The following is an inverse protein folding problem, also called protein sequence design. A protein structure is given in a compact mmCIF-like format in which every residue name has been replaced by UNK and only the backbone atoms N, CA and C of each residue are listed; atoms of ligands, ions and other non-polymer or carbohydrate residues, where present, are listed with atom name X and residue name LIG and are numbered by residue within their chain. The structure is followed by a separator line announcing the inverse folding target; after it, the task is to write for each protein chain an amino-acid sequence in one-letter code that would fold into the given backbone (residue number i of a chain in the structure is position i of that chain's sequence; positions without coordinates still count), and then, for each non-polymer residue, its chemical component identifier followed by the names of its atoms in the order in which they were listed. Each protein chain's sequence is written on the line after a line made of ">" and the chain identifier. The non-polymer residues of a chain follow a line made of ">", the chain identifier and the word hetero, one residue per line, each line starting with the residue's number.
data_IF_737666921007
#
_entry.id   IF_737666921007
#
_cell.length_a   1.000
_cell.length_b   1.000
_cell.length_c   1.000
_cell.angle_alpha   90.00
_cell.angle_beta   90.00
_cell.angle_gamma   90.00
#
_symmetry.space_group_name_H-M   'P 1'
#
loop_
_entity.id
_entity.type
_entity.pdbx_description
1 polymer ?
#
# COMPACT_ATOMS: atom_id res chain seq x y z
N UNK A 1 -9.68 -15.23 19.04
CA UNK A 1 -8.82 -16.20 18.68
C UNK A 1 -9.02 -16.31 17.11
N UNK A 2 -7.98 -15.57 16.49
CA UNK A 2 -7.66 -15.74 14.82
C UNK A 2 -6.83 -14.44 14.40
N UNK A 3 -5.20 -15.41 15.11
CA UNK A 3 -4.21 -14.50 14.36
C UNK A 3 -3.52 -15.72 13.27
N UNK A 4 -3.77 -17.01 13.15
CA UNK A 4 -3.25 -17.49 12.17
C UNK A 4 -3.30 -17.82 10.95
N UNK A 5 -4.44 -16.85 10.46
CA UNK A 5 -4.96 -17.00 9.16
C UNK A 5 -4.27 -15.35 8.53
N UNK A 6 -3.42 -14.94 9.20
CA UNK A 6 -2.65 -13.41 8.96
C UNK A 6 -1.76 -13.70 8.37
N UNK A 7 -1.02 -14.18 9.66
CA UNK A 7 0.61 -14.87 9.61
C UNK A 7 0.68 -16.06 8.70
N UNK A 8 -0.22 -17.19 8.10
CA UNK A 8 -0.01 -17.87 6.65
C UNK A 8 0.00 -17.00 5.98
N UNK A 9 -0.59 -15.77 5.74
CA UNK A 9 -0.54 -14.79 4.27
C UNK A 9 0.55 -13.94 4.49
N UNK A 10 1.83 -14.33 4.93
CA UNK A 10 3.07 -14.10 4.30
C UNK A 10 3.80 -14.89 3.67
N UNK A 11 3.30 -14.37 2.07
CA UNK A 11 3.38 -14.94 1.09
C UNK A 11 4.44 -15.04 0.74
N UNK A 12 5.87 -15.05 0.11
CA UNK A 12 6.78 -14.46 -0.34
C UNK A 12 6.47 -13.79 -1.93
N UNK A 13 6.10 -12.57 -1.56
CA UNK A 13 6.28 -12.17 -2.84
C UNK A 13 7.57 -11.50 -2.89
N UNK A 14 7.65 -11.49 -4.48
CA UNK A 14 8.70 -11.28 -5.13
C UNK A 14 9.50 -9.80 -5.05
N UNK A 15 10.70 -9.45 -5.32
CA UNK A 15 11.21 -8.38 -5.26
C UNK A 15 11.19 -7.97 -6.46
N UNK A 16 10.98 -6.36 -6.85
CA UNK A 16 11.42 -6.28 -8.06
C UNK A 16 11.80 -4.83 -8.23
N UNK A 17 13.31 -4.48 -8.69
CA UNK A 17 14.21 -3.67 -8.72
C UNK A 17 13.72 -2.49 -9.70
N UNK A 18 13.71 -1.11 -9.58
CA UNK A 18 13.89 -0.37 -10.46
C UNK A 18 14.66 1.10 -10.01
N UNK A 19 14.32 2.10 -10.69
CA UNK A 19 15.10 3.18 -10.54
C UNK A 19 13.70 4.44 -10.60
N UNK A 20 13.37 5.37 -9.40
CA UNK A 20 12.69 6.42 -9.17
C UNK A 20 12.82 7.49 -10.54
N UNK A 21 11.50 7.43 -11.33
CA UNK A 21 11.85 8.76 -11.92
C UNK A 21 11.09 9.80 -12.40
N UNK A 22 10.03 9.78 -11.25
CA UNK A 22 9.77 11.22 -10.75
C UNK A 22 9.15 10.96 -9.53
N UNK A 23 9.60 11.56 -8.49
CA UNK A 23 9.36 11.84 -6.95
C UNK A 23 8.93 13.57 -6.65
N UNK A 24 7.84 13.17 -5.51
CA UNK A 24 7.70 14.91 -5.52
C UNK A 24 6.64 15.86 -5.86
N UNK A 25 5.86 15.06 -7.08
CA UNK A 25 4.74 15.62 -7.55
C UNK A 25 3.85 15.05 -6.99
N UNK A 26 3.52 14.23 -6.68
CA UNK A 26 2.32 13.33 -5.25
C UNK A 26 2.51 13.06 -4.01
N UNK A 27 1.73 13.35 -3.10
CA UNK A 27 1.98 12.59 -1.79
C UNK A 27 2.26 11.24 -1.66
N UNK A 28 2.90 11.03 -0.66
CA UNK A 28 2.99 9.68 -0.55
C UNK A 28 3.05 8.49 -1.81
N UNK A 29 3.66 9.05 -3.15
CA UNK A 29 3.84 8.28 -3.80
C UNK A 29 5.05 8.82 -5.00
N UNK A 30 5.40 7.56 -5.19
CA UNK A 30 6.94 7.89 -6.36
C UNK A 30 5.88 6.97 -7.99
N UNK A 31 6.75 7.64 -8.72
CA UNK A 31 6.77 6.70 -10.14
C UNK A 31 8.12 6.03 -10.36
N UNK A 32 8.14 4.48 -10.29
CA UNK A 32 9.03 3.93 -10.44
C UNK A 32 9.24 3.52 -11.94
N UNK A 33 10.18 2.98 -12.75
CA UNK A 33 10.82 2.31 -13.76
C UNK A 33 11.69 1.30 -13.26
N UNK A 34 10.67 -0.12 -13.76
CA UNK A 34 10.74 -1.50 -13.90
C UNK A 34 11.31 -1.93 -15.29
N UNK A 35 12.69 -2.83 -14.83
CA UNK A 35 13.16 -3.51 -17.03
C UNK A 35 12.06 -4.66 -16.72
N UNK A 36 11.66 -4.67 -18.02
CA UNK A 36 10.92 -5.23 -18.53
C UNK A 36 11.40 -6.03 -20.14
N UNK A 37 10.99 -7.41 -20.15
CA UNK A 37 11.20 -7.71 -21.53
C UNK A 37 10.10 -8.63 -22.28
N UNK A 38 10.13 -8.59 -23.36
CA UNK A 38 8.53 -8.58 -24.62
C UNK A 38 9.29 -9.90 -25.72
N UNK A 39 9.67 -11.04 -25.55
CA UNK A 39 9.30 -11.73 -27.32
C UNK A 39 8.61 -11.36 -28.00
N UNK A 40 9.60 -11.13 -29.47
CA UNK A 40 8.91 -11.12 -30.92
C UNK A 40 8.74 -12.25 -31.17
N UNK A 41 8.10 -12.92 -31.50
CA UNK A 41 7.65 -13.86 -32.38
C UNK A 41 8.36 -13.84 -33.64
N UNK A 42 7.95 -13.17 -34.65
CA UNK A 42 8.16 -12.89 -36.17
C UNK A 42 9.76 -12.85 -35.75
N UNK A 43 10.43 -12.12 -35.14
CA UNK A 43 12.29 -11.75 -35.22
C UNK A 43 12.89 -12.56 -33.97
N UNK A 44 11.94 -13.75 -33.42
CA UNK A 44 12.53 -14.80 -32.59
C UNK A 44 13.55 -13.90 -31.71
N UNK A 45 13.18 -12.77 -31.31
CA UNK A 45 14.15 -11.93 -29.99
C UNK A 45 13.87 -11.38 -28.78
N UNK A 46 14.21 -11.32 -27.61
CA UNK A 46 14.03 -10.48 -26.93
C UNK A 46 14.56 -9.30 -26.76
N UNK A 47 13.13 -8.52 -26.45
CA UNK A 47 13.26 -6.84 -26.61
C UNK A 47 13.13 -5.87 -24.98
N UNK A 48 13.99 -5.43 -24.78
CA UNK A 48 13.78 -4.51 -23.53
C UNK A 48 12.19 -3.38 -23.65
N UNK A 49 11.76 -3.53 -22.69
CA UNK A 49 10.30 -3.06 -22.38
C UNK A 49 9.81 -2.38 -21.27
N UNK A 50 10.64 -1.64 -20.80
CA UNK A 50 10.32 -0.94 -19.10
C UNK A 50 9.56 -0.75 -18.98
N UNK A 51 9.08 -0.79 -17.60
CA UNK A 51 7.38 -0.57 -17.23
C UNK A 51 7.21 0.37 -16.27
N UNK A 52 6.50 1.25 -15.82
CA UNK A 52 6.53 2.28 -15.19
C UNK A 52 4.95 2.17 -13.90
N UNK A 53 5.46 1.82 -12.74
CA UNK A 53 4.76 1.69 -11.59
C UNK A 53 4.43 2.89 -10.64
N UNK A 54 2.93 3.07 -10.46
CA UNK A 54 2.86 4.23 -9.08
C UNK A 54 3.27 3.49 -7.83
N UNK A 55 4.66 3.55 -7.04
CA UNK A 55 4.71 2.79 -5.83
C UNK A 55 4.07 3.74 -4.77
N UNK A 56 3.88 3.50 -3.65
CA UNK A 56 3.42 3.76 -2.10
C UNK A 56 4.70 4.32 -1.62
N UNK A 57 5.09 5.36 -1.54
CA UNK A 57 6.47 5.48 -0.18
C UNK A 57 5.36 6.34 0.93
N UNK A 58 5.31 5.49 2.42
CA UNK A 58 4.44 6.02 3.34
C UNK A 58 5.21 7.64 3.94
N UNK A 59 6.42 7.67 3.82
CA UNK A 59 6.97 8.74 4.60
C UNK A 59 8.07 9.73 3.43
N UNK A 60 7.68 9.38 2.36
CA UNK A 60 8.45 10.57 1.12
C UNK A 60 9.48 10.35 1.15
N UNK A 61 10.04 9.73 1.58
CA UNK A 61 12.01 9.28 1.83
C UNK A 61 12.43 9.57 0.43
N UNK A 62 11.97 9.32 -0.84
CA UNK A 62 12.08 8.66 -2.31
C UNK A 62 12.52 9.96 -2.91
N UNK A 63 14.18 10.11 -3.70
CA UNK A 63 14.48 10.97 -4.43
C UNK A 63 13.96 10.47 -5.84
N UNK A 64 14.24 11.49 -7.19
CA UNK A 64 14.41 11.32 -8.26
C UNK A 64 15.55 10.73 -8.76
N UNK A 65 16.32 8.90 -9.27
CA UNK A 65 17.10 8.61 -9.52
C UNK A 65 17.58 7.56 -8.70
N UNK A 66 17.39 7.29 -7.51
CA UNK A 66 17.40 6.42 -6.57
C UNK A 66 17.18 5.17 -7.37
N UNK A 67 17.75 4.29 -7.00
CA UNK A 67 17.38 2.64 -7.05
C UNK A 67 16.93 1.83 -5.88
N UNK A 68 15.78 1.81 -6.19
CA UNK A 68 14.51 1.08 -5.22
C UNK A 68 14.55 -0.70 -5.50
N UNK A 69 14.06 -1.19 -4.14
CA UNK A 69 13.09 -2.61 -3.92
C UNK A 69 11.81 -2.39 -3.79
N UNK A 70 11.01 -2.48 -5.03
CA UNK A 70 9.46 -2.51 -4.67
C UNK A 70 9.03 -4.22 -4.60
N UNK A 71 7.71 -3.84 -3.66
CA UNK A 71 7.00 -5.24 -3.35
C UNK A 71 5.54 -5.06 -3.82
N UNK A 72 5.08 -5.65 -5.22
CA UNK A 72 3.86 -5.75 -5.54
C UNK A 72 2.89 -6.47 -4.04
N UNK A 73 1.53 -6.17 -4.50
CA UNK A 73 0.11 -6.82 -3.34
C UNK A 73 -0.17 -5.69 -2.51
N UNK A 74 0.77 -5.00 -2.08
CA UNK A 74 0.15 -3.71 -1.78
C UNK A 74 -0.80 -2.52 -2.19
N UNK A 75 -2.01 -2.74 -2.57
CA UNK A 75 -3.00 -2.34 -2.80
C UNK A 75 -3.56 -0.93 -1.95
N UNK A 76 -3.06 0.38 -2.51
CA UNK A 76 -3.36 1.60 -1.60
C UNK A 76 -4.34 1.90 -2.25
N UNK A 77 -4.46 2.42 -3.69
CA UNK A 77 -5.32 2.78 -4.31
C UNK A 77 -5.38 1.42 -5.83
N UNK A 78 -6.68 1.90 -6.97
CA UNK A 78 -6.58 1.19 -8.39
C UNK A 78 -5.73 0.80 -8.71
N UNK A 79 -4.63 2.07 -9.40
CA UNK A 79 -3.48 2.27 -9.67
C UNK A 79 -2.44 2.04 -8.97
N UNK A 80 -2.13 2.74 -7.91
CA UNK A 80 -0.65 2.18 -6.54
C UNK A 80 -1.59 0.70 -5.61
N UNK A 81 -0.35 -0.56 -6.68
CA UNK A 81 -0.50 -2.03 -6.25
C UNK A 81 0.92 -2.09 -5.48
N UNK A 82 1.61 -1.07 -5.65
CA UNK A 82 3.55 -1.83 -5.14
C UNK A 82 3.16 -0.51 -3.94
N UNK A 83 4.42 -1.39 -2.89
CA UNK A 83 5.31 0.01 -2.17
C UNK A 83 6.68 -0.31 -2.16
N UNK A 84 7.24 0.59 -1.57
CA UNK A 84 8.81 0.84 -1.11
C UNK A 84 8.91 -0.42 -0.73
N UNK A 85 10.13 -1.16 -0.32
CA UNK A 85 10.85 -2.05 0.61
C UNK A 85 12.37 -1.54 1.06
N UNK A 86 12.85 -1.34 0.52
CA UNK A 86 14.29 -0.57 0.85
C UNK A 86 14.60 0.40 -0.69
N UNK A 87 15.70 1.12 0.18
CA UNK A 87 16.84 1.89 -1.45
C UNK A 87 18.05 0.64 -0.93
N UNK A 88 18.07 1.10 -2.64
CA UNK A 88 19.30 0.20 -2.66
C UNK A 88 20.79 1.43 -2.77
N UNK A 89 20.39 2.15 -3.41
CA UNK A 89 21.07 3.23 -3.61
C UNK A 89 20.82 4.33 -3.99
N UNK A 90 20.69 5.31 -3.15
CA UNK A 90 20.41 6.58 -3.28
C UNK A 90 20.81 7.63 -4.10
N UNK A 91 20.63 8.59 -4.59
CA UNK A 91 20.97 9.31 -5.62
C UNK A 91 20.92 10.84 -4.74
N UNK A 92 22.12 11.57 -4.98
CA UNK A 92 22.14 12.40 -4.21
C UNK A 92 22.56 12.49 -2.58
N UNK A 93 21.36 13.10 -1.79
CA UNK A 93 21.77 13.36 -0.86
C UNK A 93 21.75 11.40 -0.14
N UNK A 94 22.03 11.17 0.95
CA UNK A 94 22.39 10.09 2.08
C UNK A 94 21.09 9.14 2.18
N UNK A 95 21.20 8.14 3.18
CA UNK A 95 19.52 7.46 3.33
C UNK A 95 20.03 8.16 4.51
N UNK A 96 20.70 8.53 5.30
CA UNK A 96 20.82 8.56 6.88
C UNK A 96 20.08 9.84 7.16
N UNK A 97 20.12 10.94 5.86
CA UNK A 97 19.56 12.30 6.00
C UNK A 97 17.74 12.17 5.65
N UNK A 98 17.62 11.19 5.28
CA UNK A 98 16.09 10.81 4.97
C UNK A 98 15.13 10.36 5.73
N UNK A 99 13.96 10.49 6.27
CA UNK A 99 13.04 9.64 6.76
C UNK A 99 13.15 8.29 6.11
N UNK A 100 13.03 7.51 7.40
CA UNK A 100 13.05 5.75 7.45
C UNK A 100 12.07 5.39 6.84
N UNK A 101 12.29 4.03 6.14
CA UNK A 101 11.13 3.41 5.33
C UNK A 101 11.03 2.88 6.12
N UNK A 102 9.11 2.46 6.66
CA UNK A 102 8.55 2.06 7.57
C UNK A 102 8.98 0.13 6.97
N UNK A 103 9.03 -0.60 8.37
CA UNK A 103 9.04 -1.77 8.14
C UNK A 103 7.56 -2.74 7.76
N UNK A 104 7.54 -3.63 7.01
CA UNK A 104 6.28 -4.42 6.70
C UNK A 104 5.26 -4.74 8.02
N UNK A 105 5.95 -5.10 8.86
CA UNK A 105 4.91 -5.04 10.22
C UNK A 105 4.56 -3.97 10.60
N UNK A 106 5.33 -3.08 10.77
CA UNK A 106 4.79 -1.14 11.29
C UNK A 106 3.25 -1.31 10.32
N UNK A 107 3.70 -1.20 8.83
CA UNK A 107 2.70 -1.17 7.83
C UNK A 107 1.23 -1.67 7.75
N UNK A 108 1.76 -3.15 8.12
CA UNK A 108 0.50 -3.85 8.78
C UNK A 108 0.08 -3.61 10.20
N UNK A 109 0.53 -3.13 10.96
CA UNK A 109 0.10 -2.64 12.68
C UNK A 109 -0.59 -1.11 12.26
N UNK A 110 -0.38 -0.40 11.37
CA UNK A 110 -1.00 0.70 11.03
C UNK A 110 -2.09 0.53 10.59
N UNK A 111 -2.28 -0.30 9.32
CA UNK A 111 -3.76 -0.83 8.79
C UNK A 111 -5.03 -1.48 9.59
N UNK A 112 -3.57 -1.96 10.26
CA UNK A 112 -5.04 -3.50 11.60
C UNK A 112 -5.94 -2.18 12.81
N UNK A 113 -4.87 -1.06 13.01
CA UNK A 113 -5.54 -0.01 13.93
C UNK A 113 -6.08 1.00 12.97
N UNK A 114 -5.91 1.14 11.64
CA UNK A 114 -6.84 1.92 10.87
C UNK A 114 -8.82 1.29 10.75
N UNK A 115 -8.47 -0.34 10.80
CA UNK A 115 -9.50 -0.95 10.86
C UNK A 115 -10.19 -1.50 11.69
N UNK A 116 -9.66 -1.48 12.73
CA UNK A 116 -10.49 -1.61 13.95
C UNK A 116 -10.81 -0.39 14.49
N UNK A 117 -10.31 1.08 14.79
CA UNK A 117 -10.97 2.38 14.84
C UNK A 117 -12.30 2.25 13.44
N UNK A 118 -12.16 2.07 12.75
CA UNK A 118 -13.13 1.67 11.79
C UNK A 118 -14.16 1.24 11.65
N UNK A 119 -13.65 -0.22 12.59
CA UNK A 119 -15.07 -1.26 13.10
C UNK A 119 -15.85 -0.77 14.21
N UNK A 120 -14.76 0.28 15.52
CA UNK A 120 -15.43 0.79 16.33
C UNK A 120 -16.19 2.16 16.25
N UNK A 121 -15.97 2.44 15.41
CA UNK A 121 -17.14 3.84 14.97
C UNK A 121 -18.04 3.35 14.36
N UNK A 122 -18.14 1.94 13.12
CA UNK A 122 -19.28 1.18 12.80
C UNK A 122 -19.90 0.59 13.88
N UNK A 123 -19.70 0.04 14.92
CA UNK A 123 -20.47 -0.47 16.14
C UNK A 123 -21.17 0.87 17.15
N UNK A 124 -20.20 1.73 17.04
CA UNK A 124 -21.17 2.71 17.73
C UNK A 124 -21.97 3.43 16.99
N UNK A 125 -22.22 3.43 15.58
CA UNK A 125 -23.20 3.95 14.80
C UNK A 125 -23.91 2.95 15.25
N UNK A 126 -24.22 1.49 14.61
CA UNK A 126 -25.38 0.94 14.73
C UNK A 126 -26.00 1.12 16.34
N UNK A 127 -24.90 0.88 17.30
CA UNK A 127 -25.49 0.97 18.31
C UNK A 127 -26.78 2.15 19.19
N UNK A 128 -25.96 3.65 17.88
CA UNK A 128 -26.77 4.68 18.46
C UNK A 128 -28.37 4.35 17.44
N UNK A 129 -27.93 4.05 16.13
CA UNK A 129 -29.21 3.71 15.14
C UNK A 129 -30.25 2.58 15.74
N UNK A 130 -29.51 1.81 16.58
CA UNK A 130 -30.29 0.90 17.28
C UNK A 130 -31.18 1.70 18.36
N UNK A 131 -30.04 2.11 19.16
CA UNK A 131 -31.32 3.27 20.08
C UNK A 131 -32.40 4.14 19.76
N UNK A 132 -31.78 4.72 18.52
CA UNK A 132 -32.86 5.82 18.21
C UNK A 132 -34.05 4.89 17.43
N UNK A 133 -33.88 3.82 17.03
CA UNK A 133 -35.78 3.14 16.46
C UNK A 133 -36.44 2.45 17.47
N UNK A 134 -35.44 2.26 18.54
CA UNK A 134 -36.13 1.39 20.16
C UNK A 134 -36.89 3.04 20.74
N UNK A 135 -36.76 3.81 20.52
CA UNK A 135 -37.16 5.24 21.05
C UNK A 135 -38.59 5.38 20.22
N UNK A 136 -38.28 5.27 19.20
CA UNK A 136 -39.22 5.48 17.64
C UNK A 136 -40.63 4.46 17.85
N UNK A 137 -40.82 3.51 18.18
CA UNK A 137 -41.46 2.12 18.11
C UNK A 137 -42.79 2.85 19.24
N UNK A 138 -44.20 3.90 19.02
CA UNK A 138 -45.03 3.63 19.50
C UNK A 138 -45.59 2.95 20.46
N UNK A 139 -45.80 3.29 21.71
CA UNK A 139 -47.03 1.74 22.05
C UNK A 139 -48.07 1.59 21.47
N UNK A 140 -48.83 -0.04 21.41
CA UNK A 140 -49.17 -0.28 20.83
C UNK A 140 -51.07 0.61 20.93
N UNK A 141 -51.79 1.07 20.73
CA UNK A 141 -53.06 1.35 21.36
C UNK A 141 -53.93 0.08 21.56
N UNK A 142 -54.41 0.02 22.45
CA UNK A 142 -55.17 -1.18 22.88
C UNK A 142 -57.08 -0.74 23.25
N UNK A 143 -57.30 -1.08 22.46
CA UNK A 143 -59.18 -0.65 22.18
C UNK A 143 -59.68 -1.65 22.90
#
# INVERSE_FOLDING_TARGET
>A
MSNTATAAARQVIREVHGVVVSAGLMQKTVKVRVGGQQWNRKVQKMFTKPMNYLVHDPNSSLQTGDVVSIVPGWRTTPKKRHVVKSIIAPYGTPIEERPSIPTEEERLAVREEKREAKDARRAARRQKGASAKAAVIPEPEVD
#
